data_IF_106673657425
#
_entry.id   IF_106673657425
#
_cell.length_a   1.000
_cell.length_b   1.000
_cell.length_c   1.000
_cell.angle_alpha   90.00
_cell.angle_beta   90.00
_cell.angle_gamma   90.00
#
_symmetry.space_group_name_H-M   'P 1'
#
loop_
_entity.id
_entity.type
_entity.pdbx_description
1 polymer ?
#
# COMPACT_ATOMS: atom_id res chain seq x y z
N UNK A 1 25.10 -6.22 -1.90
CA UNK A 1 25.42 -7.16 -1.73
C UNK A 1 24.39 -7.69 -0.02
N UNK A 2 23.80 -8.38 -0.53
CA UNK A 2 22.65 -8.96 0.76
C UNK A 2 23.07 -10.17 1.41
N UNK A 3 24.00 -9.93 2.47
CA UNK A 3 24.63 -10.94 3.17
C UNK A 3 23.23 -12.50 3.41
N UNK A 4 24.29 -12.84 3.53
CA UNK A 4 23.56 -14.57 3.75
C UNK A 4 22.56 -14.66 5.42
N UNK A 5 21.82 -15.12 4.81
CA UNK A 5 21.00 -14.86 6.36
C UNK A 5 21.04 -15.63 7.19
N UNK A 6 20.76 -15.55 8.93
CA UNK A 6 21.54 -16.28 9.54
C UNK A 6 21.04 -17.46 10.07
N UNK A 7 21.99 -18.42 10.11
CA UNK A 7 21.27 -20.29 9.91
C UNK A 7 20.04 -20.41 10.85
N UNK A 8 19.62 -19.55 12.02
CA UNK A 8 18.18 -19.33 12.39
C UNK A 8 17.25 -18.86 11.59
N UNK A 9 17.64 -17.63 10.85
CA UNK A 9 16.25 -17.27 10.02
C UNK A 9 16.55 -18.10 8.39
N UNK A 10 17.24 -19.08 8.21
CA UNK A 10 17.19 -20.12 7.36
C UNK A 10 16.42 -21.23 7.97
N UNK A 11 16.63 -22.00 9.24
CA UNK A 11 15.55 -23.02 9.38
C UNK A 11 13.81 -22.66 9.65
N UNK A 12 14.19 -21.42 10.23
CA UNK A 12 12.46 -21.32 10.32
C UNK A 12 12.11 -20.76 8.69
N UNK A 13 12.62 -20.75 8.20
CA UNK A 13 12.18 -20.77 5.91
C UNK A 13 12.09 -22.02 5.65
N UNK A 14 12.61 -23.11 6.19
CA UNK A 14 12.67 -24.54 5.06
C UNK A 14 11.67 -24.93 5.99
N UNK A 15 11.31 -24.51 7.16
CA UNK A 15 10.33 -25.50 8.17
C UNK A 15 8.73 -24.98 7.38
N UNK A 16 8.94 -23.57 7.46
CA UNK A 16 8.24 -22.91 6.72
C UNK A 16 7.47 -23.33 5.48
N UNK A 17 8.48 -23.63 4.53
CA UNK A 17 8.33 -23.98 3.30
C UNK A 17 7.84 -25.43 3.10
N UNK A 18 8.25 -26.46 3.90
CA UNK A 18 7.62 -27.69 4.32
C UNK A 18 6.25 -27.69 4.58
N UNK A 19 5.62 -27.15 5.42
CA UNK A 19 4.57 -27.00 6.15
C UNK A 19 3.57 -26.56 4.77
N UNK A 20 4.32 -25.01 4.06
CA UNK A 20 3.46 -25.04 2.60
C UNK A 20 3.65 -25.96 1.90
N UNK A 21 4.06 -26.49 1.27
CA UNK A 21 4.64 -27.61 0.35
C UNK A 21 3.08 -29.12 1.37
N UNK A 22 2.96 -29.12 2.61
CA UNK A 22 2.47 -30.29 2.77
C UNK A 22 0.40 -29.44 2.81
N UNK A 23 0.15 -28.28 2.81
CA UNK A 23 -0.84 -27.83 2.62
C UNK A 23 -1.12 -27.38 1.30
N UNK A 24 -0.22 -27.40 0.46
CA UNK A 24 -0.32 -27.41 -0.82
C UNK A 24 -0.80 -28.79 -1.66
N UNK A 25 -0.37 -29.70 -1.28
CA UNK A 25 -0.64 -31.10 -1.42
C UNK A 25 -1.96 -31.85 -1.16
N UNK A 26 -2.13 -31.21 0.50
CA UNK A 26 -3.40 -31.25 0.85
C UNK A 26 -4.74 -30.70 0.32
N UNK A 27 -4.48 -29.14 -0.05
CA UNK A 27 -5.59 -28.52 -0.82
C UNK A 27 -5.79 -29.65 -2.05
N UNK A 28 -4.65 -30.23 -2.98
CA UNK A 28 -4.77 -30.69 -4.06
C UNK A 28 -5.58 -32.03 -3.80
N UNK A 29 -5.48 -32.81 -2.87
CA UNK A 29 -6.34 -33.62 -1.92
C UNK A 29 -7.59 -33.83 -1.97
N UNK A 30 -8.24 -32.32 -1.90
CA UNK A 30 -9.38 -31.78 -1.34
C UNK A 30 -9.32 -31.43 -0.04
N UNK A 31 -8.23 -31.41 1.13
CA UNK A 31 -8.83 -31.19 2.02
C UNK A 31 -8.71 -29.54 2.30
N UNK A 32 -10.16 -29.31 2.42
CA UNK A 32 -10.54 -27.67 2.79
C UNK A 32 -10.03 -26.98 3.66
N UNK A 33 -9.13 -27.42 4.58
CA UNK A 33 -8.62 -26.61 5.85
C UNK A 33 -7.32 -26.25 5.05
N UNK A 34 -6.80 -27.12 4.42
CA UNK A 34 -5.48 -26.92 3.72
C UNK A 34 -5.46 -25.43 2.49
N UNK A 35 -6.99 -24.99 2.22
CA UNK A 35 -7.21 -24.04 1.92
C UNK A 35 -6.24 -22.30 2.86
N UNK A 36 -7.56 -22.57 3.76
CA UNK A 36 -7.37 -21.46 4.87
C UNK A 36 -6.23 -21.82 5.38
N UNK A 37 -4.92 -22.23 5.42
CA UNK A 37 -3.72 -22.27 6.00
C UNK A 37 -3.33 -21.88 4.99
N UNK A 38 -3.19 -21.89 3.62
CA UNK A 38 -2.31 -21.42 2.46
C UNK A 38 -2.75 -19.75 2.53
N UNK A 39 -3.95 -19.39 2.57
CA UNK A 39 -4.59 -18.03 2.75
C UNK A 39 -3.79 -17.33 4.00
N UNK A 40 -4.11 -17.67 5.08
CA UNK A 40 -3.62 -16.99 6.10
C UNK A 40 -1.78 -17.13 5.96
N UNK A 41 -1.12 -17.83 5.16
CA UNK A 41 0.38 -17.69 5.54
C UNK A 41 0.65 -16.81 4.20
N UNK A 42 -0.02 -16.75 3.56
CA UNK A 42 0.08 -15.93 1.33
C UNK A 42 -0.75 -14.73 1.64
N UNK A 43 -1.95 -14.55 1.95
CA UNK A 43 -2.58 -13.29 1.91
C UNK A 43 -2.06 -11.99 2.55
N UNK A 44 -1.67 -11.78 3.39
CA UNK A 44 -0.81 -10.51 4.25
C UNK A 44 0.16 -10.15 3.26
N UNK A 45 0.62 -11.17 2.45
CA UNK A 45 2.00 -10.62 1.08
C UNK A 45 1.91 -10.29 0.10
N UNK A 46 0.66 -11.17 -0.48
CA UNK A 46 -0.07 -11.07 -2.01
C UNK A 46 -0.53 -9.13 -1.35
N UNK A 47 -1.44 -9.21 -0.50
CA UNK A 47 -2.29 -7.61 0.10
C UNK A 47 -1.38 -6.52 0.12
N UNK A 48 -0.16 -7.08 0.89
CA UNK A 48 1.07 -5.92 1.13
C UNK A 48 1.71 -5.93 -0.48
N UNK A 49 1.76 -6.66 -1.36
CA UNK A 49 2.52 -6.24 -2.96
C UNK A 49 1.32 -5.77 -3.56
N UNK A 50 0.09 -5.97 -3.53
CA UNK A 50 -0.62 -5.55 -4.18
C UNK A 50 -1.23 -4.40 -3.82
N UNK A 51 -1.22 -3.72 -2.55
CA UNK A 51 -1.73 -2.44 -1.73
C UNK A 51 -0.40 -1.68 -2.23
N UNK A 52 0.92 -2.19 -2.07
CA UNK A 52 2.44 -1.23 -2.45
C UNK A 52 2.76 -1.02 -3.68
N UNK A 53 1.48 -1.70 -4.81
CA UNK A 53 1.57 -1.49 -6.27
C UNK A 53 0.30 -0.27 -6.62
N UNK A 54 -0.44 -0.07 -5.59
CA UNK A 54 -1.58 1.14 -5.47
C UNK A 54 -2.69 0.53 -5.95
N UNK A 55 -2.77 -0.56 -5.98
CA UNK A 55 -4.74 -1.12 -5.99
C UNK A 55 -4.83 0.09 -5.67
N UNK A 56 -6.56 0.09 -6.37
CA UNK A 56 -7.66 0.86 -5.71
C UNK A 56 -8.24 -0.01 -4.22
N UNK A 57 -8.62 -1.43 -4.64
CA UNK A 57 -9.16 -1.90 -3.36
C UNK A 57 -8.41 -3.27 -3.07
N UNK A 58 -7.17 -3.41 -2.44
CA UNK A 58 -6.81 -4.37 -2.53
C UNK A 58 -7.05 -5.52 -1.80
N UNK A 59 -8.05 -5.52 -0.95
CA UNK A 59 -8.55 -6.72 -0.67
C UNK A 59 -9.39 -7.52 -1.63
N UNK A 60 -9.70 -6.93 -2.43
CA UNK A 60 -10.92 -7.68 -3.45
C UNK A 60 -10.10 -7.73 -4.17
N UNK A 61 -8.47 -7.47 -4.73
CA UNK A 61 -7.43 -8.08 -5.72
C UNK A 61 -7.23 -8.97 -5.32
N UNK A 62 -7.19 -9.03 -3.86
CA UNK A 62 -6.68 -10.04 -2.96
C UNK A 62 -7.00 -11.50 -3.07
N UNK A 63 -8.33 -11.13 -2.89
CA UNK A 63 -9.66 -11.93 -3.18
C UNK A 63 -9.78 -12.68 -4.54
N UNK A 64 -9.39 -11.59 -5.44
CA UNK A 64 -9.20 -12.78 -6.50
C UNK A 64 -8.21 -13.57 -7.08
N UNK A 65 -7.09 -12.92 -6.47
CA UNK A 65 -5.63 -13.28 -6.62
C UNK A 65 -6.23 -14.95 -6.16
N UNK A 66 -6.26 -15.43 -4.98
CA UNK A 66 -6.42 -16.54 -4.04
C UNK A 66 -7.64 -17.39 -5.07
N UNK A 67 -8.72 -16.85 -5.15
CA UNK A 67 -9.88 -17.31 -6.31
C UNK A 67 -9.53 -18.11 -7.35
N UNK A 68 -8.43 -17.45 -8.07
CA UNK A 68 -7.71 -17.42 -9.18
C UNK A 68 -6.61 -18.55 -9.30
N UNK A 69 -6.03 -18.84 -8.28
CA UNK A 69 -5.13 -19.71 -7.68
C UNK A 69 -5.84 -21.24 -7.04
N UNK A 70 -6.42 -20.81 -6.42
CA UNK A 70 -7.69 -21.97 -5.96
C UNK A 70 -8.41 -22.91 -6.88
N UNK A 71 -8.61 -22.14 -8.03
CA UNK A 71 -9.24 -22.81 -9.34
C UNK A 71 -7.69 -23.34 -10.07
N UNK A 72 -6.96 -23.09 -10.02
CA UNK A 72 -5.95 -23.37 -10.60
C UNK A 72 -5.31 -24.82 -9.83
N UNK A 73 -5.39 -24.75 -8.70
CA UNK A 73 -4.33 -25.31 -8.21
C UNK A 73 -4.41 -26.99 -8.15
N UNK A 74 -5.39 -27.93 -8.69
CA UNK A 74 -5.12 -29.09 -9.50
C UNK A 74 -4.23 -29.02 -10.81
N UNK A 75 -3.84 -28.21 -11.36
CA UNK A 75 -3.13 -28.11 -12.43
C UNK A 75 -1.58 -27.91 -11.79
N UNK A 76 -1.86 -27.10 -10.86
CA UNK A 76 -0.26 -26.44 -10.36
C UNK A 76 0.75 -27.97 -10.17
N UNK A 77 1.95 -27.57 -10.81
CA UNK A 77 2.72 -28.67 -10.59
C UNK A 77 4.29 -28.06 -10.07
N UNK A 78 4.91 -28.19 -9.24
CA UNK A 78 6.18 -27.70 -9.05
C UNK A 78 6.59 -27.37 -7.25
N UNK A 79 7.63 -26.75 -6.50
CA UNK A 79 7.96 -26.39 -5.78
C UNK A 79 7.11 -25.48 -4.84
N UNK A 80 7.43 -25.10 -3.69
CA UNK A 80 7.06 -24.33 -2.65
C UNK A 80 7.28 -22.88 -3.41
N UNK A 81 8.56 -22.81 -4.32
CA UNK A 81 8.77 -21.23 -4.54
C UNK A 81 8.15 -20.97 -5.79
N UNK A 82 8.43 -22.29 -6.86
CA UNK A 82 7.13 -22.14 -8.10
C UNK A 82 5.61 -21.85 -7.55
N UNK A 83 5.27 -22.78 -6.26
CA UNK A 83 3.97 -21.70 -6.12
C UNK A 83 4.03 -20.43 -5.70
N UNK A 84 4.94 -19.55 -4.69
CA UNK A 84 4.44 -18.71 -4.90
C UNK A 84 4.96 -17.30 -5.90
N UNK A 85 5.86 -18.25 -6.81
CA UNK A 85 6.12 -17.74 -8.27
C UNK A 85 5.09 -17.69 -9.01
N UNK A 86 4.31 -18.44 -9.14
CA UNK A 86 2.94 -18.35 -10.25
C UNK A 86 1.75 -18.10 -9.23
N UNK A 87 1.84 -17.67 -7.70
CA UNK A 87 0.52 -16.58 -6.84
C UNK A 87 1.16 -15.13 -7.33
N UNK A 88 2.24 -15.13 -7.57
CA UNK A 88 2.26 -13.18 -7.15
C UNK A 88 2.69 -13.44 -9.19
N UNK A 89 2.53 -14.37 -10.02
CA UNK A 89 2.58 -13.78 -11.13
C UNK A 89 0.86 -13.74 -11.61
N UNK A 90 -0.32 -14.04 -10.41
CA UNK A 90 -1.76 -14.36 -10.87
C UNK A 90 -2.02 -13.03 -10.24
N UNK A 91 -1.67 -12.34 -9.26
CA UNK A 91 -1.40 -10.89 -8.48
C UNK A 91 -1.06 -9.89 -9.59
N UNK A 92 0.03 -10.09 -10.14
CA UNK A 92 0.69 -9.24 -11.08
C UNK A 92 -0.18 -8.56 -12.05
N UNK A 93 -0.96 -9.95 -12.82
CA UNK A 93 -1.86 -10.09 -13.84
C UNK A 93 -3.32 -9.38 -13.46
N UNK A 94 -3.03 -9.48 -12.65
CA UNK A 94 -5.12 -8.74 -11.34
C UNK A 94 -4.40 -7.31 -11.29
N UNK A 95 -3.32 -7.10 -11.30
CA UNK A 95 -2.88 -5.41 -10.83
C UNK A 95 -2.89 -4.98 -12.20
N UNK A 96 -2.47 -5.07 -13.39
CA UNK A 96 -2.37 -4.75 -14.56
C UNK A 96 -4.04 -4.98 -15.36
N UNK A 97 -4.49 -5.36 -14.76
CA UNK A 97 -6.00 -5.81 -15.33
C UNK A 97 -6.47 -4.34 -14.59
N UNK A 98 -6.88 -3.89 -13.43
CA UNK A 98 -7.39 -3.72 -12.39
C UNK A 98 -6.58 -2.25 -13.34
N UNK A 99 -5.33 -1.75 -13.45
CA UNK A 99 -5.22 -1.06 -13.70
C UNK A 99 -5.74 -0.44 -15.07
N UNK A 100 -5.64 -1.54 -16.19
CA UNK A 100 -6.54 -1.38 -17.98
C UNK A 100 -8.28 -0.49 -17.70
N UNK A 101 -8.73 -1.22 -16.65
CA UNK A 101 -10.42 -1.05 -16.02
C UNK A 101 -9.99 0.40 -15.66
N UNK A 102 -9.30 1.47 -14.68
CA UNK A 102 -9.39 2.25 -14.04
C UNK A 102 -8.64 3.41 -15.35
N UNK A 103 -7.90 3.13 -16.25
CA UNK A 103 -7.78 3.82 -17.34
C UNK A 103 -9.11 4.21 -18.64
N UNK A 104 -9.84 2.74 -18.98
CA UNK A 104 -10.71 3.04 -19.27
C UNK A 104 -12.02 4.00 -18.91
N UNK A 105 -12.36 3.49 -17.58
CA UNK A 105 -13.27 4.16 -17.25
C UNK A 105 -12.71 5.75 -16.61
N UNK A 106 -11.30 6.40 -16.96
CA UNK A 106 -11.03 7.69 -16.56
C UNK A 106 -11.07 8.01 -17.89
N UNK A 107 -11.20 7.69 -19.36
CA UNK A 107 -11.54 8.07 -20.26
C UNK A 107 -12.74 9.03 -20.25
N UNK A 108 -13.50 9.10 -19.88
CA UNK A 108 -14.54 9.89 -19.55
C UNK A 108 -14.23 11.30 -18.74
N UNK A 109 -12.87 11.35 -17.94
CA UNK A 109 -13.10 12.43 -17.13
C UNK A 109 -11.52 12.91 -17.35
N UNK A 110 -11.33 14.00 -18.72
CA UNK A 110 -9.66 14.55 -18.58
C UNK A 110 -8.79 15.39 -17.85
N UNK A 111 -10.00 15.80 -16.46
CA UNK A 111 -8.89 16.11 -15.40
C UNK A 111 -8.09 15.81 -14.50
N UNK A 112 -8.63 13.94 -14.31
CA UNK A 112 -7.36 13.22 -13.60
C UNK A 112 -6.52 12.30 -14.76
N UNK A 113 -5.58 12.80 -14.85
CA UNK A 113 -4.00 12.33 -15.42
C UNK A 113 -3.54 10.95 -14.61
N UNK A 114 -3.67 9.86 -14.11
CA UNK A 114 -3.00 9.24 -13.15
C UNK A 114 -1.80 8.97 -12.97
N UNK A 115 -1.04 9.71 -13.89
CA UNK A 115 0.61 9.72 -13.75
C UNK A 115 0.95 10.66 -13.05
N UNK A 116 0.49 11.84 -12.31
CA UNK A 116 1.05 12.92 -11.87
C UNK A 116 0.20 13.30 -10.43
N UNK A 117 -0.19 12.29 -9.87
CA UNK A 117 -0.99 12.39 -8.10
C UNK A 117 -1.67 10.93 -7.82
N UNK A 118 -1.35 10.63 -6.83
CA UNK A 118 -1.67 9.57 -6.47
C UNK A 118 -3.74 10.57 -5.83
N UNK A 119 -4.53 9.63 -6.03
CA UNK A 119 -5.51 10.35 -5.43
C UNK A 119 -6.05 10.49 -3.73
N UNK A 120 -6.95 11.45 -3.50
CA UNK A 120 -6.82 11.88 -2.43
C UNK A 120 -7.57 10.36 -1.64
N UNK A 121 -7.82 9.87 -2.45
CA UNK A 121 -8.57 8.50 -1.47
C UNK A 121 -7.63 6.99 -1.08
N UNK A 122 -6.49 7.67 -2.15
CA UNK A 122 -5.61 6.74 -2.07
C UNK A 122 -4.27 6.88 -0.85
N UNK A 123 -4.69 8.08 -0.93
CA UNK A 123 -3.65 8.61 0.69
C UNK A 123 -4.82 8.30 2.22
N UNK A 124 -5.76 8.18 2.12
CA UNK A 124 -6.70 7.64 3.17
C UNK A 124 -6.37 6.55 3.33
N UNK A 125 -6.33 6.03 2.26
CA UNK A 125 -6.30 3.94 2.55
C UNK A 125 -4.42 3.83 2.86
N UNK A 126 -3.95 4.62 2.35
CA UNK A 126 -2.48 4.65 3.04
C UNK A 126 -2.25 4.47 4.32
N UNK A 127 -3.72 5.19 5.65
CA UNK A 127 -3.45 5.56 6.92
C UNK A 127 -2.46 3.76 7.56
N UNK A 128 -3.07 2.73 7.05
CA UNK A 128 -2.63 1.89 8.05
C UNK A 128 -0.86 0.94 7.66
N UNK A 129 -0.08 1.59 6.66
CA UNK A 129 1.28 1.65 6.50
C UNK A 129 1.51 2.26 7.60
N UNK A 130 3.53 1.66 8.51
CA UNK A 130 3.52 2.63 9.14
C UNK A 130 3.96 3.65 7.75
N UNK A 131 3.88 4.85 8.33
CA UNK A 131 4.84 6.29 7.57
C UNK A 131 5.68 6.35 6.97
N UNK A 132 6.84 5.36 7.56
CA UNK A 132 8.25 5.06 6.78
C UNK A 132 8.14 4.07 5.78
N UNK A 133 7.22 3.26 5.44
CA UNK A 133 7.07 2.36 4.65
C UNK A 133 6.60 3.29 3.55
N UNK A 134 5.67 4.36 3.72
CA UNK A 134 4.80 4.84 2.74
C UNK A 134 6.00 5.34 1.95
N UNK A 135 6.72 6.52 2.86
CA UNK A 135 7.73 7.21 2.16
C UNK A 135 8.99 6.23 1.37
N UNK A 136 9.45 5.14 1.86
CA UNK A 136 10.36 4.97 1.30
C UNK A 136 9.19 3.96 -0.04
N UNK A 137 8.53 3.97 0.10
CA UNK A 137 7.64 2.92 -1.21
C UNK A 137 7.40 4.35 -2.63
N UNK A 138 7.00 5.52 -2.30
CA UNK A 138 6.53 6.78 -2.80
C UNK A 138 8.29 7.23 -3.20
N UNK A 139 9.05 6.81 -2.50
CA UNK A 139 11.10 7.50 -3.09
C UNK A 139 10.91 6.82 -4.35
N UNK A 140 10.32 5.42 -4.74
CA UNK A 140 10.90 4.70 -6.06
C UNK A 140 10.22 4.89 -7.09
N UNK A 141 10.49 4.38 -8.22
CA UNK A 141 9.44 4.35 -9.38
C UNK A 141 8.72 3.19 -9.25
N UNK A 142 7.64 3.11 -10.22
CA UNK A 142 6.94 2.03 -10.29
C UNK A 142 7.39 0.40 -10.57
N UNK A 143 8.91 0.65 -11.52
CA UNK A 143 9.53 -0.32 -12.00
C UNK A 143 10.95 -1.04 -10.53
N UNK A 144 11.17 0.18 -9.85
CA UNK A 144 11.53 -0.59 -8.77
C UNK A 144 10.63 -0.70 -7.60
N UNK A 145 9.66 -0.18 -7.37
CA UNK A 145 8.60 -0.60 -6.18
C UNK A 145 8.65 -1.78 -6.34
N UNK A 146 8.06 -2.49 -7.98
CA UNK A 146 7.62 -3.48 -8.00
C UNK A 146 8.80 -4.89 -8.15
N UNK A 147 9.79 -4.31 -8.50
CA UNK A 147 10.89 -5.48 -8.07
C UNK A 147 11.48 -5.81 -6.76
N UNK A 148 11.07 -4.81 -5.87
CA UNK A 148 11.07 -4.37 -4.67
C UNK A 148 10.56 -5.75 -3.90
N UNK A 149 9.16 -5.21 -3.89
CA UNK A 149 8.12 -5.89 -3.39
C UNK A 149 8.21 -7.43 -3.65
N UNK A 150 8.11 -8.08 -5.10
CA UNK A 150 8.67 -9.11 -5.50
C UNK A 150 9.08 -10.09 -5.00
N UNK A 151 10.53 -9.23 -4.35
CA UNK A 151 11.70 -9.80 -3.97
C UNK A 151 12.03 -10.21 -2.49
N UNK A 152 10.71 -8.62 -1.53
CA UNK A 152 10.67 -8.92 -0.28
C UNK A 152 9.57 -9.59 0.06
N UNK A 153 8.02 -9.40 -0.44
CA UNK A 153 6.99 -10.44 -0.20
C UNK A 153 6.77 -11.13 -0.52
N UNK A 154 7.29 -11.37 -1.78
CA UNK A 154 6.63 -12.76 -3.22
C UNK A 154 8.22 -13.69 -2.27
N UNK A 155 8.75 -13.32 -1.94
CA UNK A 155 10.14 -14.50 -1.69
C UNK A 155 10.44 -14.80 -2.91
N UNK A 156 10.59 -14.11 -4.01
CA UNK A 156 10.92 -14.57 -5.85
C UNK A 156 12.36 -14.93 -5.86
N UNK A 157 12.99 -15.53 -6.80
CA UNK A 157 14.20 -15.51 -7.29
C UNK A 157 14.66 -14.03 -8.15
N UNK A 158 15.68 -13.59 -8.55
CA UNK A 158 16.00 -12.79 -9.55
C UNK A 158 15.60 -12.55 -10.76
N UNK A 159 15.36 -14.56 -11.13
CA UNK A 159 15.57 -15.09 -12.24
C UNK A 159 13.70 -15.46 -12.00
N UNK A 160 12.92 -15.75 -11.22
CA UNK A 160 11.06 -15.36 -11.24
C UNK A 160 11.12 -13.75 -11.49
N UNK A 161 11.15 -13.23 -10.59
CA UNK A 161 10.88 -11.64 -10.85
C UNK A 161 11.03 -11.49 -12.18
N UNK A 162 12.30 -11.56 -12.92
CA UNK A 162 12.55 -11.51 -14.49
C UNK A 162 11.23 -12.43 -15.43
N UNK A 163 10.42 -13.38 -15.16
CA UNK A 163 9.88 -14.00 -15.32
C UNK A 163 7.73 -13.30 -15.56
N UNK A 164 7.96 -13.39 -13.87
CA UNK A 164 6.71 -12.47 -13.77
C UNK A 164 6.37 -10.64 -14.26
N UNK A 165 7.60 -10.35 -14.41
CA UNK A 165 7.89 -9.07 -15.15
C UNK A 165 7.73 -8.78 -16.68
N UNK A 166 7.95 -10.09 -17.18
CA UNK A 166 8.64 -9.98 -18.95
C UNK A 166 9.73 -9.36 -18.81
N UNK A 167 10.45 -8.88 -17.70
CA UNK A 167 12.43 -8.30 -17.90
C UNK A 167 13.30 -9.46 -18.23
N UNK A 168 14.42 -9.07 -18.19
CA UNK A 168 15.58 -9.32 -18.50
C UNK A 168 16.50 -9.50 -16.83
N UNK A 169 16.88 -10.58 -16.67
CA UNK A 169 17.49 -10.89 -15.03
C UNK A 169 18.61 -9.82 -15.00
N UNK A 170 18.87 -9.31 -15.73
CA UNK A 170 19.77 -7.87 -15.50
C UNK A 170 19.39 -6.75 -15.73
N UNK A 171 18.07 -6.55 -16.14
CA UNK A 171 17.42 -5.28 -15.64
C UNK A 171 16.66 -5.21 -14.37
N UNK A 172 16.14 -6.62 -14.08
CA UNK A 172 15.88 -7.04 -12.53
C UNK A 172 16.76 -6.79 -11.54
N UNK A 173 18.02 -7.13 -12.07
CA UNK A 173 19.20 -6.43 -10.91
C UNK A 173 19.66 -5.62 -10.94
N UNK A 174 19.44 -4.53 -11.82
CA UNK A 174 19.72 -3.08 -11.43
C UNK A 174 18.58 -2.73 -11.12
N UNK A 175 17.48 -2.70 -11.56
CA UNK A 175 15.81 -2.18 -10.67
C UNK A 175 16.29 -2.49 -8.98
N UNK A 176 16.22 -3.63 -8.63
CA UNK A 176 16.33 -3.96 -7.12
C UNK A 176 17.43 -3.42 -6.53
N UNK A 177 19.05 -3.23 -7.59
CA UNK A 177 19.90 -2.49 -6.57
C UNK A 177 19.62 -0.99 -6.11
N UNK A 178 19.31 -0.40 -7.37
CA UNK A 178 18.52 1.08 -7.34
C UNK A 178 17.35 0.82 -6.34
N UNK A 179 16.78 0.13 -6.23
CA UNK A 179 15.61 0.11 -5.18
C UNK A 179 15.96 0.48 -3.83
N UNK A 180 16.85 -0.67 -3.33
CA UNK A 180 17.53 -1.08 -2.44
C UNK A 180 18.45 0.14 -1.84
N UNK A 181 19.15 0.97 -2.32
CA UNK A 181 19.86 2.24 -2.01
C UNK A 181 18.51 3.39 -2.18
N UNK A 182 17.65 3.43 -2.92
CA UNK A 182 17.04 4.55 -2.96
C UNK A 182 16.15 4.80 -1.37
N UNK A 183 15.52 3.33 -1.20
CA UNK A 183 15.20 3.36 0.27
C UNK A 183 16.26 3.21 1.58
N UNK A 184 17.54 2.75 1.12
CA UNK A 184 18.28 3.77 2.58
C UNK A 184 18.46 4.55 2.52
N UNK A 185 18.85 5.46 1.80
CA UNK A 185 18.95 6.89 1.45
C UNK A 185 17.66 7.49 2.22
N UNK A 186 16.41 7.39 1.88
CA UNK A 186 15.06 7.47 2.12
C UNK A 186 14.77 7.67 3.86
N UNK A 187 15.62 6.15 4.11
CA UNK A 187 15.35 6.09 5.66
C UNK A 187 16.53 6.35 6.52
N UNK A 188 17.87 6.64 5.77
CA UNK A 188 18.78 7.26 6.58
C UNK A 188 18.42 9.33 6.78
N UNK A 189 17.65 10.01 5.64
CA UNK A 189 17.22 10.62 5.74
C UNK A 189 16.23 11.55 6.69
N UNK A 190 15.15 10.65 7.00
CA UNK A 190 14.29 10.35 7.57
C UNK A 190 14.79 10.21 9.14
N UNK A 191 16.29 9.60 9.58
CA UNK A 191 16.18 9.30 11.37
C UNK A 191 17.09 10.84 11.48
N UNK A 192 17.93 11.31 10.13
CA UNK A 192 18.45 12.54 10.14
C UNK A 192 17.19 14.03 10.53
N UNK A 193 16.37 13.90 10.00
CA UNK A 193 15.08 14.60 10.08
C UNK A 193 14.85 14.65 12.00
N UNK A 194 14.52 15.84 12.28
CA UNK A 194 14.23 16.28 14.15
C UNK A 194 12.65 15.52 13.81
N UNK A 195 12.47 15.28 15.01
CA UNK A 195 10.98 14.62 15.22
C UNK A 195 10.25 16.38 15.05
N UNK A 196 9.24 15.99 14.43
CA UNK A 196 7.76 17.71 14.80
C UNK A 196 7.92 17.78 16.00
N UNK A 197 8.40 19.22 16.01
CA UNK A 197 8.03 19.50 17.48
C UNK A 197 6.62 19.44 18.39
N UNK A 198 6.46 19.97 19.55
CA UNK A 198 5.30 19.56 19.56
C UNK A 198 4.45 20.42 19.55
N UNK A 199 3.13 19.90 19.01
CA UNK A 199 1.76 20.93 18.64
C UNK A 199 1.97 22.24 18.87
N UNK A 200 2.43 23.10 18.47
CA UNK A 200 2.26 24.60 18.45
C UNK A 200 0.81 24.76 19.24
N UNK A 201 0.36 25.01 20.63
CA UNK A 201 -0.63 25.19 21.67
C UNK A 201 -1.64 26.35 20.33
N UNK A 202 -2.77 26.17 19.68
CA UNK A 202 -3.72 26.74 19.20
C UNK A 202 -3.49 28.31 20.20
N UNK A 203 -3.49 29.32 19.41
CA UNK A 203 -3.99 30.87 20.10
C UNK A 203 -5.09 30.25 21.14
N UNK A 204 -5.20 30.69 22.31
CA UNK A 204 -6.54 30.49 22.79
C UNK A 204 -7.36 31.52 22.22
N UNK A 205 -9.06 31.94 21.78
CA UNK A 205 -9.57 32.67 21.39
C UNK A 205 -9.43 33.73 22.57
N UNK A 206 -8.83 34.89 21.84
CA UNK A 206 -9.06 36.48 22.77
C UNK A 206 -10.46 36.14 23.54
N UNK A 207 -10.39 36.30 25.21
CA UNK A 207 -11.56 36.30 25.90
C UNK A 207 -11.86 37.52 25.89
N UNK A 208 -12.57 38.01 24.66
CA UNK A 208 -13.52 39.68 25.07
C UNK A 208 -14.46 39.76 26.04
N UNK A 209 -13.53 39.91 27.49
CA UNK A 209 -13.99 40.26 28.63
C UNK A 209 -13.88 41.48 28.76
N UNK A 210 -14.39 42.39 28.22
CA UNK A 210 -14.39 44.20 28.29
C UNK A 210 -15.57 44.05 28.80
N UNK A 211 -16.12 44.68 29.59
CA UNK A 211 -16.82 45.29 30.37
C UNK A 211 -17.44 46.17 29.69
N UNK A 212 -19.37 46.42 29.37
CA UNK A 212 -19.87 46.87 29.13
C UNK A 212 -20.34 47.44 31.16
N UNK A 213 -19.89 48.93 30.50
CA UNK A 213 -20.24 49.94 31.43
C UNK A 213 -21.69 50.37 31.05
N UNK A 214 -22.42 50.07 31.81
CA UNK A 214 -23.71 50.61 31.87
C UNK A 214 -23.51 52.52 32.07
N UNK A 215 -23.65 52.94 31.25
CA UNK A 215 -23.91 54.44 31.54
C UNK A 215 -25.36 54.83 31.29
N UNK A 216 -26.29 55.12 32.38
CA UNK A 216 -27.56 55.77 32.05
C UNK A 216 -27.50 56.76 32.39
N UNK A 217 -28.29 57.55 31.20
CA UNK A 217 -28.70 59.03 31.34
C UNK A 217 -29.68 59.54 30.43
N UNK A 218 -30.94 59.60 30.69
CA UNK A 218 -31.66 60.51 30.72
C UNK A 218 -31.85 61.17 29.22
N UNK A 219 -33.12 61.55 29.22
CA UNK A 219 -33.87 62.89 28.68
C UNK A 219 -34.21 63.09 27.60
N UNK A 220 -35.62 62.76 27.00
CA UNK A 220 -36.66 63.50 27.01
C UNK A 220 -37.12 64.39 25.98
N UNK A 221 -38.09 64.20 24.89
CA UNK A 221 -39.09 65.34 24.30
C UNK A 221 -38.61 65.38 23.05
N UNK A 222 -39.57 65.65 22.23
CA UNK A 222 -40.92 66.24 21.69
C UNK A 222 -41.21 65.78 20.79
N UNK A 223 -42.65 65.07 20.76
CA UNK A 223 -43.56 65.81 19.99
C UNK A 223 -43.58 65.75 18.75
N UNK A 224 -44.15 65.24 18.21
CA UNK A 224 -45.20 65.87 16.85
C UNK A 224 -44.79 66.71 15.86
N UNK A 225 -46.30 66.93 15.27
CA UNK A 225 -47.45 65.98 14.01
C UNK A 225 -47.19 66.44 12.25
N UNK A 226 -47.72 65.87 11.91
CA UNK A 226 -48.67 65.92 10.88
C UNK A 226 -48.09 66.70 9.48
N UNK A 227 -48.29 66.49 8.21
CA UNK A 227 -50.29 66.14 7.66
C UNK A 227 -49.17 65.98 5.82
N UNK A 228 -50.01 65.51 5.63
CA UNK A 228 -50.58 65.19 3.86
C UNK A 228 -49.54 65.83 3.01
N UNK A 229 -49.54 64.67 2.08
CA UNK A 229 -50.64 64.83 0.42
C UNK A 229 -49.56 63.89 -0.13
#
# INVERSE_FOLDING_TARGET
MVGPRSPRAQRGAEDGDAELAGWIEGARAGDTDCYGWIWQRLAPRVHGYVRGRGARHPEDVTSEVFLAAFTGLARFSGSTSDFRAWLFTIAHHKLVDDYRRRVDDAEYDPAQDPRLSPSAEARVLHSELDSEVQDMLAALTAEQREVLLLRTLGDLSVEQVAEVTGRSVGAVKQLYHRAVQTSRRTAEARREQPAPGPPVPFPRPYSATGAIRSSSAVTQAASTPMTDM
#
